data_IF_193580441101
#
_entry.id   IF_193580441101
#
_cell.length_a   1.000
_cell.length_b   1.000
_cell.length_c   1.000
_cell.angle_alpha   90.00
_cell.angle_beta   90.00
_cell.angle_gamma   90.00
#
_symmetry.space_group_name_H-M   'P 1'
#
loop_
_entity.id
_entity.type
_entity.pdbx_description
1 polymer ?
#
# COMPACT_ATOMS: atom_id res chain seq x y z
N UNK A 1 -15.23 23.00 -2.06
CA UNK A 1 -13.97 23.20 -1.26
C UNK A 1 -13.17 21.90 -0.41
N UNK A 2 -12.87 20.60 -1.36
CA UNK A 2 -12.16 19.69 -1.28
C UNK A 2 -10.98 19.36 -1.09
N UNK A 3 -10.16 20.32 -1.71
CA UNK A 3 -8.71 20.46 -2.11
C UNK A 3 -8.07 20.96 -1.09
N UNK A 4 -8.70 21.88 -0.14
CA UNK A 4 -7.94 22.16 1.22
C UNK A 4 -7.10 20.60 2.71
N UNK A 5 -8.55 19.78 2.69
CA UNK A 5 -7.95 18.88 3.54
C UNK A 5 -7.41 17.54 2.64
N UNK A 6 -7.35 17.51 1.85
CA UNK A 6 -6.42 16.49 1.37
C UNK A 6 -4.93 16.68 0.68
N UNK A 7 -4.93 18.10 0.41
CA UNK A 7 -3.63 18.72 0.56
C UNK A 7 -2.82 19.08 1.98
N UNK A 8 -3.81 19.38 2.95
CA UNK A 8 -3.07 18.98 4.45
C UNK A 8 -3.10 17.81 4.85
N UNK A 9 -3.43 16.90 4.68
CA UNK A 9 -3.39 15.23 5.08
C UNK A 9 -2.03 15.12 4.40
N UNK A 10 -2.03 15.14 2.68
CA UNK A 10 -0.22 15.28 2.47
C UNK A 10 0.72 15.78 2.95
N UNK A 11 0.61 16.86 3.41
CA UNK A 11 1.75 17.67 3.77
C UNK A 11 1.96 17.16 5.47
N UNK A 12 1.21 16.92 6.36
CA UNK A 12 1.20 16.02 7.23
C UNK A 12 2.08 14.39 6.78
N UNK A 13 1.74 13.94 5.86
CA UNK A 13 2.37 12.41 5.40
C UNK A 13 3.68 12.81 5.01
N UNK A 14 4.16 13.96 4.51
CA UNK A 14 5.16 13.84 4.01
C UNK A 14 6.32 14.43 4.64
N UNK A 15 5.71 15.38 5.93
CA UNK A 15 6.48 15.95 7.19
C UNK A 15 6.55 14.24 8.13
N UNK A 16 5.63 13.88 8.68
CA UNK A 16 5.89 12.22 8.91
C UNK A 16 7.01 11.70 8.41
N UNK A 17 7.17 11.19 7.54
CA UNK A 17 8.04 10.57 6.66
C UNK A 17 9.24 11.29 6.88
N UNK A 18 9.28 12.48 7.08
CA UNK A 18 10.23 13.64 6.81
C UNK A 18 11.29 13.50 7.98
N UNK A 19 10.33 13.36 9.27
CA UNK A 19 10.84 12.86 10.68
C UNK A 19 11.23 11.48 10.86
N UNK A 20 10.89 10.93 10.53
CA UNK A 20 10.93 9.20 10.23
C UNK A 20 12.41 9.30 9.52
N UNK A 21 12.97 9.55 8.98
CA UNK A 21 14.18 9.83 7.61
C UNK A 21 15.05 9.24 9.01
N UNK A 22 15.32 10.14 9.53
CA UNK A 22 16.11 9.90 11.27
C UNK A 22 16.02 8.94 11.72
N UNK A 23 15.13 8.44 12.00
CA UNK A 23 14.52 6.87 12.79
C UNK A 23 15.61 5.43 12.87
N UNK A 24 15.75 4.85 13.49
CA UNK A 24 15.90 3.52 13.41
C UNK A 24 15.43 2.66 12.65
N UNK A 25 16.06 1.75 11.51
CA UNK A 25 15.71 0.57 10.88
C UNK A 25 14.48 -0.06 11.34
N UNK A 26 14.02 -0.17 12.92
CA UNK A 26 12.82 -0.84 13.29
C UNK A 26 12.28 -0.21 13.54
N UNK A 27 11.92 1.00 13.78
CA UNK A 27 10.61 2.21 13.48
C UNK A 27 10.51 2.15 12.09
N UNK A 28 11.01 2.28 11.68
CA UNK A 28 11.09 2.38 9.60
C UNK A 28 10.21 1.21 9.18
N UNK A 29 10.83 0.11 9.68
CA UNK A 29 9.75 -0.93 9.60
C UNK A 29 8.53 -1.26 9.95
N UNK A 30 8.01 -0.89 11.30
CA UNK A 30 7.23 -0.93 11.99
C UNK A 30 5.71 0.05 11.17
N UNK A 31 6.81 1.61 10.85
CA UNK A 31 5.12 1.94 10.33
C UNK A 31 5.52 1.70 8.68
N UNK A 32 6.18 0.97 8.17
CA UNK A 32 5.62 0.36 6.89
C UNK A 32 4.83 -0.58 7.00
N UNK A 33 5.15 -1.77 8.61
CA UNK A 33 3.84 -2.55 8.58
C UNK A 33 2.38 -1.83 8.50
N UNK A 34 2.72 -0.89 9.76
CA UNK A 34 1.23 -0.58 10.59
C UNK A 34 0.60 0.49 9.29
N UNK A 35 1.08 0.96 8.09
CA UNK A 35 0.51 0.85 6.84
C UNK A 35 -0.53 0.63 6.15
N UNK A 36 0.45 -0.82 6.06
CA UNK A 36 -0.54 -1.42 5.02
C UNK A 36 -1.12 -2.25 5.94
N UNK A 37 -0.90 -2.32 7.28
CA UNK A 37 -2.45 -2.70 7.76
C UNK A 37 -3.37 -2.14 8.32
N UNK A 38 -3.44 -0.99 8.37
CA UNK A 38 -4.24 0.41 8.25
C UNK A 38 -4.73 0.22 7.30
N UNK A 39 -3.96 -0.11 5.73
CA UNK A 39 -4.74 -0.38 4.25
C UNK A 39 -5.86 -1.40 4.76
N UNK A 40 -5.68 -2.13 5.04
CA UNK A 40 -6.38 -3.26 5.43
C UNK A 40 -8.14 -3.65 6.24
N UNK A 41 -7.89 -2.49 6.95
CA UNK A 41 -8.78 -1.75 7.73
C UNK A 41 -9.74 -0.47 7.55
N UNK A 42 -8.68 0.35 7.02
CA UNK A 42 -9.55 1.59 7.35
C UNK A 42 -10.60 2.31 6.06
N UNK A 43 -11.84 2.94 6.37
CA UNK A 43 -12.32 3.55 4.88
C UNK A 43 -11.86 4.26 3.69
N UNK A 44 -10.45 4.92 4.13
CA UNK A 44 -9.31 5.47 3.33
C UNK A 44 -8.49 4.54 3.12
N UNK A 45 -8.31 3.43 2.34
CA UNK A 45 -6.99 2.90 1.98
C UNK A 45 -6.04 3.70 0.96
N UNK A 46 -6.70 4.13 0.35
CA UNK A 46 -5.69 5.49 -0.58
C UNK A 46 -4.70 6.18 0.76
N UNK A 47 -5.28 6.75 1.78
CA UNK A 47 -4.26 7.58 2.65
C UNK A 47 -3.11 6.76 2.66
N UNK A 48 -3.55 5.54 3.17
CA UNK A 48 -2.95 4.52 4.00
C UNK A 48 -1.84 3.79 2.81
N UNK A 49 -1.97 3.56 1.60
CA UNK A 49 -1.30 3.37 0.24
C UNK A 49 -0.17 4.79 0.20
N UNK A 50 -0.85 6.04 0.33
CA UNK A 50 0.11 7.19 -0.29
C UNK A 50 1.37 7.35 0.41
N UNK A 51 0.44 7.19 1.86
CA UNK A 51 1.89 7.09 3.45
C UNK A 51 3.08 6.08 2.87
N UNK A 52 2.54 4.71 2.89
CA UNK A 52 3.16 3.46 2.04
C UNK A 52 4.11 4.06 1.20
N UNK A 53 3.46 4.55 -0.10
CA UNK A 53 4.78 5.12 -1.20
C UNK A 53 5.45 6.10 -0.66
N UNK A 54 5.27 6.88 0.18
CA UNK A 54 5.88 7.63 0.89
C UNK A 54 7.64 7.04 1.36
N UNK A 55 6.86 6.14 2.76
CA UNK A 55 7.86 5.32 3.42
C UNK A 55 9.02 4.28 2.49
N UNK A 56 8.26 3.93 1.77
CA UNK A 56 9.15 2.63 0.80
C UNK A 56 10.14 3.44 -0.25
N UNK A 57 9.41 4.53 -0.82
CA UNK A 57 10.14 5.45 -1.69
C UNK A 57 11.55 6.23 -0.85
N UNK A 58 11.16 6.80 0.22
CA UNK A 58 12.56 7.33 1.20
C UNK A 58 13.10 6.42 1.80
N UNK A 59 12.78 4.79 1.53
CA UNK A 59 13.78 4.06 2.18
C UNK A 59 14.46 3.25 1.17
N UNK A 60 13.67 3.31 -0.18
CA UNK A 60 14.61 2.63 -0.90
C UNK A 60 15.58 3.01 -1.92
N UNK A 61 16.63 2.44 -2.27
CA UNK A 61 17.96 2.99 -3.20
C UNK A 61 17.53 3.52 -4.20
N UNK A 62 15.69 4.05 -4.49
CA UNK A 62 15.85 4.98 -5.46
C UNK A 62 15.34 6.42 -4.85
N UNK A 63 15.33 6.25 -3.59
CA UNK A 63 14.42 7.75 -3.01
C UNK A 63 15.40 8.80 -2.85
N UNK A 64 16.12 9.39 -3.45
CA UNK A 64 16.69 10.34 -3.97
C UNK A 64 15.81 11.05 -5.42
N UNK A 65 15.27 10.34 -5.95
CA UNK A 65 14.49 10.30 -7.25
C UNK A 65 12.72 10.70 -7.20
N UNK A 66 12.51 10.42 -6.11
CA UNK A 66 11.01 10.46 -6.22
C UNK A 66 10.18 11.47 -6.10
N UNK A 67 8.91 11.64 -6.89
CA UNK A 67 8.20 12.83 -7.23
C UNK A 67 7.31 13.10 -6.46
N UNK A 68 7.03 14.56 -5.61
CA UNK A 68 6.45 14.50 -4.63
C UNK A 68 4.79 14.92 -5.43
N UNK A 69 4.43 14.31 -6.12
CA UNK A 69 3.40 13.80 -6.91
C UNK A 69 2.59 12.90 -6.10
N UNK A 70 1.33 13.06 -5.58
CA UNK A 70 0.39 11.52 -5.07
C UNK A 70 -0.03 10.92 -5.97
N UNK A 71 0.03 10.81 -7.55
CA UNK A 71 -0.66 9.82 -8.36
C UNK A 71 0.70 9.15 -9.03
N UNK A 72 1.91 10.01 -9.79
CA UNK A 72 3.23 9.07 -10.07
C UNK A 72 3.54 8.35 -8.60
N UNK A 73 3.77 9.08 -7.38
CA UNK A 73 4.24 8.46 -6.16
C UNK A 73 3.72 6.51 -5.71
N UNK A 74 2.26 6.52 -6.26
CA UNK A 74 1.74 5.25 -5.89
C UNK A 74 2.03 4.39 -7.27
N UNK A 75 1.81 5.29 -8.39
CA UNK A 75 2.44 4.21 -9.55
C UNK A 75 4.20 3.67 -9.14
N UNK A 76 4.67 4.58 -8.85
CA UNK A 76 5.76 3.96 -8.32
C UNK A 76 6.12 2.97 -7.06
N UNK A 77 5.19 2.36 -6.16
CA UNK A 77 4.98 1.32 -5.65
C UNK A 77 5.36 0.21 -6.36
N UNK A 78 4.90 -0.73 -6.92
CA UNK A 78 5.68 -2.06 -7.86
C UNK A 78 7.36 -2.01 -8.14
N UNK A 79 7.58 -1.03 -8.17
CA UNK A 79 9.57 -0.61 -8.12
C UNK A 79 9.51 -0.21 -6.71
N UNK A 80 9.61 0.06 -5.71
CA UNK A 80 9.91 1.40 -4.22
C UNK A 80 10.00 -0.08 -2.90
N UNK A 81 8.64 -0.72 -3.51
CA UNK A 81 8.30 -1.64 -2.39
C UNK A 81 8.90 -3.17 -2.53
N UNK A 82 8.95 -3.54 -3.83
CA UNK A 82 10.34 -4.62 -3.79
C UNK A 82 11.47 -4.22 -3.78
N UNK A 83 11.99 -3.17 -3.93
CA UNK A 83 13.14 -2.75 -4.04
C UNK A 83 13.58 -3.06 -2.54
N UNK A 84 12.85 -2.58 -1.83
CA UNK A 84 13.03 -1.84 -0.03
C UNK A 84 12.90 -3.61 0.82
N UNK A 85 11.53 -4.26 0.32
CA UNK A 85 11.62 -5.37 0.83
C UNK A 85 12.59 -6.51 0.47
N UNK A 86 12.71 -6.85 -0.49
CA UNK A 86 14.06 -7.55 -0.90
C UNK A 86 15.53 -7.11 -0.60
N UNK A 87 15.23 -6.12 0.29
CA UNK A 87 16.88 -5.87 1.07
C UNK A 87 17.13 -6.96 2.57
N UNK A 88 18.28 -7.22 2.88
CA UNK A 88 18.02 -7.73 4.03
C UNK A 88 17.92 -7.56 5.21
N UNK A 89 18.09 -6.36 5.50
CA UNK A 89 17.59 -5.30 6.40
C UNK A 89 16.15 -5.23 6.75
N UNK A 90 15.18 -5.73 5.21
CA UNK A 90 13.80 -5.62 5.55
C UNK A 90 13.04 -7.01 5.74
N UNK A 91 14.26 -8.37 5.29
CA UNK A 91 13.63 -9.42 5.21
C UNK A 91 12.78 -9.77 7.07
N UNK A 92 13.56 -9.33 7.72
CA UNK A 92 11.94 -9.91 8.93
C UNK A 92 10.82 -9.79 8.41
N UNK A 93 10.44 -8.37 8.05
CA UNK A 93 8.92 -8.15 7.88
C UNK A 93 8.36 -8.41 6.05
N UNK A 94 8.98 -8.75 6.10
CA UNK A 94 9.04 -9.18 4.20
C UNK A 94 7.32 -10.03 4.43
N UNK A 95 7.60 -11.16 4.67
CA UNK A 95 6.65 -12.45 4.56
C UNK A 95 4.95 -11.59 5.07
N UNK A 96 5.60 -11.14 6.22
CA UNK A 96 3.83 -10.33 6.85
C UNK A 96 3.07 -9.44 6.35
N UNK A 97 4.34 -8.22 6.39
CA UNK A 97 3.72 -7.33 5.19
C UNK A 97 3.32 -7.50 3.93
N UNK A 98 3.77 -8.28 2.76
CA UNK A 98 3.19 -8.92 2.28
C UNK A 98 1.89 -9.58 1.89
N UNK A 99 1.97 -10.64 3.27
CA UNK A 99 0.66 -10.82 3.53
C UNK A 99 -0.68 -9.68 3.53
N UNK A 100 -0.42 -8.89 4.37
CA UNK A 100 -0.94 -7.63 4.83
C UNK A 100 -1.18 -6.90 3.53
N UNK A 101 -0.51 -6.82 2.24
CA UNK A 101 -0.68 -5.82 1.06
C UNK A 101 -1.49 -7.19 0.44
N UNK A 102 -1.04 -8.02 0.21
CA UNK A 102 -2.28 -8.99 -0.55
C UNK A 102 -3.93 -8.85 -0.25
N UNK A 103 -3.75 -8.73 1.49
CA UNK A 103 -5.27 -8.74 1.92
C UNK A 103 -5.72 -7.48 1.76
N UNK A 104 -5.14 -6.54 1.72
CA UNK A 104 -5.25 -5.21 1.08
C UNK A 104 -5.75 -4.77 -0.14
N UNK A 105 -5.24 -5.80 -1.54
CA UNK A 105 -5.57 -5.80 -2.55
C UNK A 105 -6.79 -6.60 -2.97
N UNK A 106 -6.79 -7.58 -2.04
CA UNK A 106 -8.25 -8.24 -2.22
C UNK A 106 -9.48 -7.36 -1.98
N UNK A 107 -8.94 -6.93 -0.55
CA UNK A 107 -10.28 -5.67 -0.25
C UNK A 107 -11.16 -4.84 -1.38
N UNK A 108 -9.53 -4.45 -1.65
CA UNK A 108 -10.04 -2.80 -2.34
C UNK A 108 -10.65 -3.83 -4.37
N UNK A 109 -10.12 -4.97 -4.44
CA UNK A 109 -10.89 -5.85 -5.52
C UNK A 109 -11.87 -6.31 -5.82
N UNK A 110 -12.59 -6.71 -4.04
CA UNK A 110 -13.93 -7.11 -3.99
C UNK A 110 -14.75 -5.54 -4.07
N UNK A 111 -14.45 -4.41 -3.76
CA UNK A 111 -15.41 -3.37 -3.36
C UNK A 111 -15.38 -3.00 -4.69
N UNK A 112 -14.31 -2.95 -5.64
CA UNK A 112 -14.37 -2.48 -7.22
C UNK A 112 -14.94 -3.70 -8.22
N UNK A 113 -15.46 -4.60 -7.53
CA UNK A 113 -16.44 -5.64 -8.47
C UNK A 113 -17.33 -5.45 -7.54
N UNK A 114 -17.49 -4.89 -6.58
CA UNK A 114 -19.21 -4.82 -6.19
C UNK A 114 -19.52 -6.70 -5.62
N UNK A 115 -18.46 -7.34 -5.29
CA UNK A 115 -18.55 -8.98 -5.19
C UNK A 115 -18.26 -8.39 -3.23
N UNK A 116 -19.35 -8.64 -2.68
CA UNK A 116 -19.21 -8.62 -1.20
C UNK A 116 -17.86 -9.10 -0.51
N UNK A 117 -17.33 -8.55 0.12
CA UNK A 117 -16.28 -9.13 1.34
C UNK A 117 -16.30 -10.43 1.61
N UNK A 118 -15.48 -11.25 1.94
CA UNK A 118 -15.28 -12.66 2.07
C UNK A 118 -15.92 -12.41 3.50
N UNK A 119 -16.67 -13.18 4.68
CA UNK A 119 -16.88 -13.42 5.52
C UNK A 119 -16.12 -13.45 6.64
N UNK A 120 -14.64 -13.45 6.32
CA UNK A 120 -13.18 -13.15 7.31
C UNK A 120 -12.97 -12.26 7.70
N UNK A 121 -13.39 -11.07 7.02
CA UNK A 121 -13.03 -9.68 6.92
C UNK A 121 -14.32 -8.45 8.04
N UNK A 122 -14.92 -9.47 8.87
CA UNK A 122 -16.25 -8.79 9.80
C UNK A 122 -15.45 -7.45 10.41
N UNK A 123 -14.13 -7.35 10.61
CA UNK A 123 -13.46 -5.92 11.79
C UNK A 123 -13.40 -4.18 10.58
N UNK A 124 -13.29 -5.17 9.11
CA UNK A 124 -12.50 -3.77 8.53
C UNK A 124 -14.17 -3.14 8.49
N UNK A 125 -13.27 -1.46 8.75
CA UNK A 125 -14.67 -0.42 8.03
C UNK A 125 -15.10 -0.81 6.46
N UNK A 126 -16.32 -0.33 6.19
CA UNK A 126 -16.18 -0.08 4.86
C UNK A 126 -15.56 1.13 4.15
N UNK A 127 -14.87 0.53 2.95
CA UNK A 127 -14.93 1.52 2.04
C UNK A 127 -15.43 2.75 1.67
N UNK A 128 -15.18 3.83 1.54
CA UNK A 128 -15.68 5.16 1.53
C UNK A 128 -16.24 5.63 0.54
N UNK A 129 -17.22 5.63 0.01
CA UNK A 129 -18.04 6.32 -1.51
C UNK A 129 -16.89 7.15 -1.93
N UNK A 130 -16.02 8.20 -1.35
CA UNK A 130 -15.14 9.26 -1.89
C UNK A 130 -14.12 8.30 -2.84
N UNK A 131 -13.19 7.09 -2.46
CA UNK A 131 -12.62 6.50 -3.34
C UNK A 131 -13.09 5.65 -4.19
N UNK A 132 -14.05 6.15 -4.79
CA UNK A 132 -14.05 5.01 -6.02
C UNK A 132 -13.40 5.58 -7.32
N UNK A 133 -13.34 7.27 -7.41
CA UNK A 133 -12.34 7.64 -8.49
C UNK A 133 -11.25 7.04 -8.64
N UNK A 134 -10.52 6.63 -7.67
CA UNK A 134 -9.23 6.25 -7.33
C UNK A 134 -9.14 4.97 -7.55
N UNK A 135 -9.88 4.10 -6.42
CA UNK A 135 -10.21 2.65 -6.61
C UNK A 135 -9.67 1.57 -7.52
N UNK A 136 -9.94 1.55 -8.61
CA UNK A 136 -9.69 1.45 -9.84
C UNK A 136 -7.86 1.32 -10.35
N UNK A 137 -7.38 2.48 -9.93
CA UNK A 137 -6.32 2.54 -10.18
C UNK A 137 -5.05 2.30 -8.85
N UNK A 138 -5.75 2.28 -7.40
CA UNK A 138 -5.13 1.56 -6.35
C UNK A 138 -5.23 0.01 -6.84
N UNK A 139 -6.01 -0.70 -7.41
CA UNK A 139 -6.40 -2.04 -7.83
C UNK A 139 -5.02 -2.26 -8.38
N UNK A 140 -5.10 -1.26 -9.37
CA UNK A 140 -3.90 -1.77 -10.73
C UNK A 140 -2.36 -1.92 -10.04
N UNK A 141 -2.44 -0.80 -9.27
CA UNK A 141 -0.85 -0.58 -8.37
C UNK A 141 -0.90 -1.48 -7.66
N UNK A 142 -1.45 -1.98 -6.55
CA UNK A 142 -1.53 -3.04 -5.66
C UNK A 142 -1.33 -3.94 -6.08
N UNK A 143 -2.15 -4.43 -7.27
CA UNK A 143 -2.56 -5.86 -7.88
C UNK A 143 -0.62 -5.98 -8.99
N UNK A 144 -0.07 -5.13 -9.36
CA UNK A 144 1.14 -5.11 -10.13
C UNK A 144 2.32 -5.53 -8.89
N UNK A 145 2.03 -4.67 -7.76
CA UNK A 145 3.40 -4.55 -6.78
C UNK A 145 3.27 -5.89 -6.26
N UNK A 146 1.51 -6.52 -5.92
CA UNK A 146 1.83 -8.12 -5.55
C UNK A 146 2.59 -8.80 -6.54
N UNK A 147 2.35 -8.86 -7.67
CA UNK A 147 2.69 -9.76 -8.46
C UNK A 147 4.07 -9.86 -8.67
N UNK A 148 5.11 -8.36 -8.04
CA UNK A 148 6.81 -8.40 -7.95
C UNK A 148 7.26 -8.90 -6.84
N UNK A 149 6.28 -9.10 -5.62
CA UNK A 149 6.20 -9.79 -4.43
C UNK A 149 5.79 -11.39 -4.19
N UNK A 150 5.16 -11.46 -5.35
CA UNK A 150 4.86 -13.26 -5.12
C UNK A 150 5.37 -14.27 -4.60
N UNK A 151 6.55 -14.42 -4.49
CA UNK A 151 7.90 -15.47 -4.04
C UNK A 151 7.03 -15.04 -2.38
N UNK A 152 6.86 -14.14 -1.89
CA UNK A 152 6.69 -14.18 -0.57
C UNK A 152 5.18 -14.32 -0.55
N UNK A 153 4.13 -15.15 -0.93
CA UNK A 153 2.40 -15.51 -1.02
C UNK A 153 2.85 -17.04 -0.82
N UNK A 154 1.90 -17.87 -0.16
CA UNK A 154 1.83 -18.89 -0.51
C UNK A 154 1.13 -18.76 -1.97
N UNK A 155 1.36 -20.65 -2.38
CA UNK A 155 0.72 -20.86 -3.76
C UNK A 155 -0.75 -20.57 -3.76
N UNK A 156 -1.86 -20.81 -3.09
CA UNK A 156 -3.50 -20.28 -3.26
C UNK A 156 -3.47 -19.08 -3.63
N UNK A 157 -2.87 -17.90 -2.50
CA UNK A 157 -2.84 -16.77 -3.16
C UNK A 157 -2.15 -16.47 -4.40
N UNK A 158 -1.25 -16.85 -4.77
CA UNK A 158 -0.52 -16.67 -6.07
C UNK A 158 -1.43 -17.06 -6.79
N UNK A 159 -2.24 -18.36 -7.09
CA UNK A 159 -3.68 -18.76 -8.14
C UNK A 159 -4.30 -17.72 -8.00
N UNK A 160 -4.92 -17.51 -6.88
CA UNK A 160 -5.76 -16.46 -6.92
C UNK A 160 -5.45 -15.11 -7.52
N UNK A 161 -4.20 -14.14 -7.42
CA UNK A 161 -3.87 -12.95 -7.81
C UNK A 161 -3.45 -13.50 -9.29
N UNK A 162 -3.32 -14.63 -10.36
CA UNK A 162 -2.99 -14.52 -11.03
C UNK A 162 -4.60 -14.60 -11.86
N UNK A 163 -6.08 -14.94 -10.97
CA UNK A 163 -7.14 -15.32 -11.92
C UNK A 163 -8.10 -13.83 -11.21
N UNK A 164 -7.16 -12.86 -10.54
CA UNK A 164 -8.05 -11.71 -10.24
C UNK A 164 -8.22 -10.76 -12.25
N UNK A 165 -9.59 -10.26 -12.28
CA UNK A 165 -9.67 -9.36 -13.51
C UNK A 165 -9.31 -8.17 -13.09
N UNK A 166 -8.18 -7.45 -13.31
CA UNK A 166 -7.49 -5.93 -13.22
C UNK A 166 -7.44 -5.42 -14.72
N UNK A 167 -8.57 -5.13 -15.15
CA UNK A 167 -8.98 -4.41 -16.47
C UNK A 167 -8.49 -3.21 -16.44
#
# INVERSE_FOLDING_TARGET
MLNSKSKDIWNLLVEVVAALQYADGSFKRQWLVDAVEISCVSSYPSTALLFLGLLSGSCCKYGSLLTLDQLSLLSDLPVTLPSLVTEPSWEVVAESFVSSLWTSTERIYYWVTEKGLPDNTSSAQPIDGSEKDIASFLLHVMYHTCICLKEYLPLEKQLKLANMLVT
#
